data_IF_193843862139
#
_entry.id   IF_193843862139
#
_cell.length_a   1.000
_cell.length_b   1.000
_cell.length_c   1.000
_cell.angle_alpha   90.00
_cell.angle_beta   90.00
_cell.angle_gamma   90.00
#
_symmetry.space_group_name_H-M   'P 1'
#
loop_
_entity.id
_entity.type
_entity.pdbx_description
1 polymer ?
#
# COMPACT_ATOMS: atom_id res chain seq x y z
N UNK A 1 19.26 28.60 17.37
CA UNK A 1 20.94 28.04 17.36
C UNK A 1 21.94 29.31 15.74
N UNK A 2 22.29 29.47 17.07
CA UNK A 2 23.87 30.35 16.15
C UNK A 2 24.83 29.57 15.64
N UNK A 3 24.79 29.83 14.59
CA UNK A 3 26.04 29.23 13.55
C UNK A 3 26.94 30.07 13.48
N UNK A 4 28.24 29.78 13.56
CA UNK A 4 29.48 29.75 13.03
C UNK A 4 29.51 30.28 11.43
N UNK A 5 30.03 32.22 11.67
CA UNK A 5 29.80 32.76 10.49
C UNK A 5 31.01 32.09 9.35
N UNK A 6 31.14 32.58 7.90
CA UNK A 6 31.53 31.92 7.11
C UNK A 6 33.55 32.79 7.17
N UNK A 7 34.76 32.56 7.05
CA UNK A 7 35.10 31.01 6.49
C UNK A 7 34.70 29.61 7.74
N UNK A 8 34.57 30.11 9.28
CA UNK A 8 34.62 29.15 9.91
C UNK A 8 33.39 27.84 9.76
N UNK A 9 32.54 28.11 9.33
CA UNK A 9 31.29 27.21 8.97
C UNK A 9 31.38 27.37 7.49
N UNK A 10 31.96 26.37 6.57
CA UNK A 10 31.44 25.84 5.65
C UNK A 10 30.49 24.31 5.29
N UNK A 11 29.47 24.36 4.85
CA UNK A 11 28.84 23.43 4.71
C UNK A 11 29.37 22.49 3.46
N UNK A 12 30.07 22.98 2.31
CA UNK A 12 30.54 21.62 1.46
C UNK A 12 31.67 21.45 1.83
N UNK A 13 32.27 20.85 2.80
CA UNK A 13 33.31 20.47 3.52
C UNK A 13 33.21 18.92 3.69
N UNK A 14 31.32 18.54 3.80
CA UNK A 14 30.69 17.16 4.39
C UNK A 14 30.96 16.62 2.91
N UNK A 15 30.20 17.70 1.77
CA UNK A 15 30.46 17.30 0.72
C UNK A 15 31.36 16.98 0.06
N UNK A 16 32.34 17.38 -0.22
CA UNK A 16 33.59 17.26 -0.73
C UNK A 16 33.65 16.20 -1.77
N UNK A 17 34.21 14.88 -0.81
CA UNK A 17 34.43 14.07 -1.56
C UNK A 17 33.60 12.79 -0.99
N UNK A 18 33.18 11.55 -2.37
CA UNK A 18 32.51 10.54 -2.24
C UNK A 18 32.42 9.90 -0.54
N UNK A 19 33.47 9.57 -0.13
CA UNK A 19 34.07 9.06 1.35
C UNK A 19 32.85 9.64 2.19
N UNK A 20 33.22 11.14 1.90
CA UNK A 20 32.73 12.11 3.25
C UNK A 20 31.25 12.32 3.04
N UNK A 21 30.54 12.07 1.44
CA UNK A 21 29.39 12.47 1.54
C UNK A 21 28.97 11.25 2.25
N UNK A 22 29.25 9.90 1.71
CA UNK A 22 28.79 8.70 2.64
C UNK A 22 28.67 8.40 4.22
N UNK A 23 29.60 8.86 4.59
CA UNK A 23 29.82 8.91 6.50
C UNK A 23 28.68 10.30 6.51
N UNK A 24 28.18 11.06 5.97
CA UNK A 24 26.99 11.52 6.58
C UNK A 24 25.96 11.46 6.06
N UNK A 25 25.25 10.81 5.33
CA UNK A 25 24.22 10.39 4.56
C UNK A 25 23.13 10.11 6.00
N UNK A 26 22.51 10.97 5.85
CA UNK A 26 21.69 10.98 7.17
C UNK A 26 20.33 9.19 6.68
N UNK A 27 20.59 9.10 6.01
CA UNK A 27 19.37 8.31 5.55
C UNK A 27 19.86 7.19 4.13
N UNK A 28 19.65 6.16 4.48
CA UNK A 28 19.64 4.66 3.44
C UNK A 28 18.59 3.73 3.33
N UNK A 29 18.74 3.53 1.93
CA UNK A 29 17.84 2.68 1.18
C UNK A 29 17.97 0.82 1.52
N UNK A 30 17.14 0.22 1.98
CA UNK A 30 17.41 -0.84 2.02
C UNK A 30 16.25 -1.84 1.63
N UNK A 31 16.52 -3.30 0.87
CA UNK A 31 15.26 -3.88 0.35
C UNK A 31 14.05 -4.60 1.66
N UNK A 32 14.84 -4.25 2.86
CA UNK A 32 13.75 -4.02 3.65
C UNK A 32 12.68 -2.54 3.67
N UNK A 33 13.24 -2.14 3.21
CA UNK A 33 12.28 -0.53 3.51
C UNK A 33 11.42 -0.43 2.03
N UNK A 34 11.20 -1.92 1.49
CA UNK A 34 9.99 -2.12 0.45
C UNK A 34 9.28 -2.91 0.88
N UNK A 35 7.51 -2.83 0.44
CA UNK A 35 6.52 -3.91 0.60
C UNK A 35 6.23 -3.96 -0.99
N UNK A 36 6.33 -5.26 -1.79
CA UNK A 36 5.62 -5.09 -3.23
C UNK A 36 4.36 -5.45 -3.31
N UNK A 37 3.62 -4.55 -4.27
CA UNK A 37 2.12 -4.67 -4.57
C UNK A 37 2.43 -5.68 -5.44
N UNK A 38 0.87 -6.97 -5.33
CA UNK A 38 1.28 -7.74 -6.73
C UNK A 38 -0.86 -7.76 -6.41
N UNK A 39 -1.40 -7.70 -8.39
CA UNK A 39 -2.80 -8.25 -8.43
C UNK A 39 -2.71 -9.66 -8.51
N UNK A 40 -3.57 -10.67 -8.44
CA UNK A 40 -3.79 -11.74 -8.43
C UNK A 40 -5.16 -11.84 -9.25
N UNK A 41 -4.62 -12.67 -10.39
CA UNK A 41 -6.22 -13.15 -10.95
C UNK A 41 -6.40 -14.62 -10.93
N UNK A 42 -7.71 -15.31 -11.31
CA UNK A 42 -7.94 -16.35 -11.77
C UNK A 42 -7.09 -16.98 -13.10
N UNK A 43 -6.84 -18.18 -13.00
CA UNK A 43 -6.39 -19.23 -14.25
C UNK A 43 -4.96 -19.77 -13.52
N UNK A 44 -4.59 -20.37 -14.41
CA UNK A 44 -3.20 -21.03 -14.27
C UNK A 44 -2.24 -20.74 -15.26
N UNK A 45 -0.79 -20.83 -14.94
CA UNK A 45 0.10 -19.72 -15.56
C UNK A 45 0.11 -18.87 -16.31
N UNK A 46 -1.54 -17.92 -15.73
CA UNK A 46 -1.92 -16.33 -16.16
C UNK A 46 -0.66 -15.35 -16.31
N UNK A 47 -0.20 -14.71 -16.99
CA UNK A 47 -0.07 -13.66 -16.77
C UNK A 47 -0.67 -12.66 -18.00
N UNK A 48 -1.36 -11.67 -17.25
CA UNK A 48 -1.72 -10.28 -18.09
C UNK A 48 -1.27 -9.24 -17.66
N UNK A 49 -0.52 -8.41 -18.66
CA UNK A 49 0.06 -7.17 -18.47
C UNK A 49 -0.94 -6.18 -18.40
N UNK A 50 -0.88 -4.80 -17.41
CA UNK A 50 -1.90 -4.18 -17.18
C UNK A 50 -0.90 -2.81 -18.17
N UNK A 51 -1.75 -2.17 -19.11
CA UNK A 51 -1.72 -1.54 -20.16
C UNK A 51 -1.42 0.29 -19.38
N UNK A 52 -1.83 0.55 -18.04
CA UNK A 52 -1.83 1.74 -17.79
C UNK A 52 -0.43 1.37 -16.86
N UNK A 53 0.16 0.50 -16.33
CA UNK A 53 0.93 0.27 -15.70
C UNK A 53 2.67 -0.42 -16.25
N UNK A 54 3.16 0.24 -16.98
CA UNK A 54 4.60 -0.40 -17.44
C UNK A 54 5.25 -1.15 -16.82
N UNK A 55 5.64 -2.49 -17.28
CA UNK A 55 6.21 -3.88 -16.50
C UNK A 55 5.18 -4.23 -15.25
N UNK A 56 3.92 -4.01 -14.61
CA UNK A 56 3.21 -4.50 -14.12
C UNK A 56 2.41 -5.42 -14.77
N UNK A 57 1.83 -6.80 -14.20
CA UNK A 57 1.41 -7.63 -14.51
C UNK A 57 -0.02 -7.96 -13.60
N UNK A 58 -1.33 -8.57 -14.10
CA UNK A 58 -1.87 -9.31 -13.11
C UNK A 58 -1.38 -10.78 -13.73
N UNK A 59 -1.28 -12.03 -12.12
CA UNK A 59 -0.94 -13.22 -11.97
C UNK A 59 -1.46 -14.42 -11.74
N UNK A 60 -2.02 -14.85 -12.30
CA UNK A 60 -2.46 -16.24 -11.48
C UNK A 60 -1.40 -16.69 -10.22
N UNK A 61 -2.74 -17.42 -9.37
CA UNK A 61 -1.95 -17.83 -7.94
C UNK A 61 -0.40 -18.51 -7.52
N UNK A 62 -0.32 -19.51 -8.74
CA UNK A 62 0.84 -20.08 -8.85
C UNK A 62 1.65 -18.82 -9.59
N UNK A 63 2.06 -18.15 -9.96
CA UNK A 63 2.84 -16.81 -10.84
C UNK A 63 3.01 -15.87 -9.57
N UNK A 64 1.83 -15.61 -8.58
CA UNK A 64 2.53 -15.05 -7.71
C UNK A 64 2.94 -15.43 -6.27
N UNK A 65 2.92 -16.66 -6.32
CA UNK A 65 4.18 -17.87 -5.65
C UNK A 65 5.79 -17.74 -5.92
N UNK A 66 5.65 -17.49 -7.53
CA UNK A 66 7.24 -17.11 -8.41
C UNK A 66 7.76 -16.18 -7.63
N UNK A 67 6.87 -15.05 -7.85
CA UNK A 67 7.20 -13.50 -7.16
C UNK A 67 7.35 -13.46 -5.93
N UNK A 68 6.74 -14.18 -4.69
CA UNK A 68 7.10 -14.45 -3.81
C UNK A 68 8.57 -14.63 -3.56
N UNK A 69 8.66 -15.97 -3.86
CA UNK A 69 10.49 -16.68 -4.03
C UNK A 69 11.49 -15.15 -4.60
N UNK A 70 10.81 -14.58 -5.55
CA UNK A 70 12.10 -13.56 -6.19
C UNK A 70 11.99 -12.08 -5.15
N UNK A 71 10.70 -11.87 -4.59
CA UNK A 71 11.02 -10.74 -3.34
C UNK A 71 11.70 -11.40 -2.21
N UNK A 72 11.74 -12.30 -1.68
CA UNK A 72 12.23 -12.84 -0.56
C UNK A 72 13.80 -13.18 -1.08
N UNK A 73 14.16 -13.69 -1.93
CA UNK A 73 15.58 -13.48 -2.67
C UNK A 73 16.36 -12.39 -2.77
N UNK A 74 15.62 -11.39 -3.33
CA UNK A 74 15.96 -10.08 -2.93
C UNK A 74 16.14 -9.18 -1.52
N UNK A 75 15.49 -10.20 -0.61
CA UNK A 75 15.75 -9.10 0.50
C UNK A 75 14.70 -8.54 0.84
N UNK A 76 13.41 -8.58 -0.17
CA UNK A 76 12.06 -7.85 0.26
C UNK A 76 10.84 -8.45 1.20
N UNK A 77 10.64 -8.05 2.36
CA UNK A 77 10.52 -8.86 3.65
C UNK A 77 9.14 -8.95 3.42
N UNK A 78 8.30 -8.35 2.29
CA UNK A 78 6.34 -8.50 2.44
C UNK A 78 5.95 -8.00 0.80
N UNK A 79 5.07 -8.72 0.58
CA UNK A 79 3.99 -8.51 -0.04
C UNK A 79 2.19 -7.93 0.31
N UNK A 80 2.44 -7.04 -0.61
CA UNK A 80 1.09 -6.37 -0.52
C UNK A 80 0.23 -7.32 -2.04
N UNK A 81 -1.18 -7.48 -1.64
CA UNK A 81 -1.97 -8.26 -2.20
C UNK A 81 -2.99 -8.25 -2.85
N UNK A 82 -3.91 -7.55 -3.96
CA UNK A 82 -4.87 -6.87 -4.39
C UNK A 82 -5.54 -7.98 -5.64
N UNK A 83 -6.79 -8.21 -5.07
CA UNK A 83 -7.76 -9.45 -6.10
C UNK A 83 -8.01 -9.03 -7.30
N UNK A 84 -8.29 -9.11 -8.51
CA UNK A 84 -8.59 -9.00 -9.42
C UNK A 84 -9.88 -9.87 -9.92
N UNK A 85 -11.29 -9.88 -9.03
CA UNK A 85 -12.35 -10.41 -8.96
C UNK A 85 -12.76 -10.61 -10.04
N UNK A 86 -13.44 -11.82 -10.97
CA UNK A 86 -14.23 -11.67 -11.92
C UNK A 86 -15.69 -11.12 -11.87
N UNK A 87 -16.06 -10.49 -12.86
CA UNK A 87 -17.21 -10.11 -13.02
C UNK A 87 -18.51 -10.91 -12.76
N UNK A 88 -18.34 -12.41 -12.67
CA UNK A 88 -19.64 -13.17 -12.15
C UNK A 88 -19.32 -13.49 -10.74
N UNK A 89 -18.39 -12.99 -10.31
CA UNK A 89 -18.32 -12.98 -8.55
C UNK A 89 -18.72 -12.19 -7.94
N UNK A 90 -18.93 -10.54 -8.41
CA UNK A 90 -19.22 -9.63 -7.73
C UNK A 90 -20.59 -8.94 -7.54
N UNK A 91 -20.99 -9.04 -6.74
CA UNK A 91 -22.25 -8.42 -6.27
C UNK A 91 -22.60 -6.99 -5.56
N UNK A 92 -23.61 -6.38 -5.43
CA UNK A 92 -23.93 -5.28 -4.95
C UNK A 92 -23.28 -5.08 -2.89
N UNK A 93 -23.21 -6.03 -2.74
CA UNK A 93 -23.26 -6.97 -1.24
C UNK A 93 -21.47 -7.15 -1.18
N UNK A 94 -20.81 -7.47 -2.18
CA UNK A 94 -19.35 -7.94 -1.95
C UNK A 94 -19.34 -8.86 -1.74
N UNK A 95 -20.31 -10.13 -1.64
CA UNK A 95 -20.52 -11.25 -0.91
C UNK A 95 -19.41 -11.89 -1.26
N UNK A 96 -18.68 -12.15 -2.14
CA UNK A 96 -17.43 -12.99 -2.57
C UNK A 96 -16.41 -12.81 -1.77
N UNK A 97 -15.81 -11.28 -0.87
CA UNK A 97 -14.84 -11.08 0.29
C UNK A 97 -15.50 -12.18 1.20
N UNK A 98 -16.59 -12.54 1.75
CA UNK A 98 -16.52 -13.11 2.66
C UNK A 98 -16.38 -14.89 2.27
N UNK A 99 -16.48 -15.39 1.21
CA UNK A 99 -16.08 -16.32 1.03
C UNK A 99 -14.31 -16.77 1.24
N UNK A 100 -14.55 -17.90 1.97
CA UNK A 100 -13.48 -18.09 2.74
C UNK A 100 -12.34 -19.14 1.77
N UNK A 101 -12.75 -19.25 0.12
CA UNK A 101 -12.26 -19.67 -0.45
C UNK A 101 -11.77 -18.71 -1.85
N UNK A 102 -12.49 -17.86 -1.61
CA UNK A 102 -12.07 -16.65 -2.85
C UNK A 102 -10.22 -16.61 -3.32
N UNK A 103 -10.36 -15.74 -4.44
CA UNK A 103 -9.17 -15.40 -4.89
C UNK A 103 -7.95 -15.32 -3.62
N UNK A 104 -8.25 -14.12 -3.29
CA UNK A 104 -7.51 -13.83 -2.54
C UNK A 104 -6.83 -14.98 -1.26
N UNK A 105 -7.95 -15.07 -0.35
CA UNK A 105 -7.38 -16.46 0.50
C UNK A 105 -6.85 -17.60 0.08
N UNK A 106 -6.94 -18.03 -1.74
CA UNK A 106 -6.31 -19.12 -2.10
C UNK A 106 -4.73 -18.70 -2.16
N UNK A 107 -4.51 -17.15 -2.60
CA UNK A 107 -3.08 -16.92 -2.59
C UNK A 107 -2.39 -16.74 -1.51
N UNK A 108 -3.28 -16.55 -0.45
CA UNK A 108 -2.35 -16.06 0.75
C UNK A 108 -2.04 -17.57 1.04
N UNK A 109 -2.46 -18.65 1.11
CA UNK A 109 -2.25 -19.60 1.41
C UNK A 109 -1.29 -20.43 0.90
N UNK A 110 -1.54 -20.51 -0.63
CA UNK A 110 -0.04 -21.11 -1.91
C UNK A 110 1.01 -20.19 -1.44
N UNK A 111 0.99 -18.76 -1.40
CA UNK A 111 2.07 -18.19 -0.67
C UNK A 111 3.16 -18.41 0.46
N UNK A 112 2.06 -18.77 1.52
CA UNK A 112 2.71 -19.17 2.88
C UNK A 112 2.90 -20.47 3.00
N UNK A 113 2.45 -21.60 2.31
CA UNK A 113 3.26 -22.41 1.60
C UNK A 113 4.34 -22.62 1.03
N UNK A 114 4.25 -22.07 0.12
CA UNK A 114 5.85 -22.08 -0.56
C UNK A 114 6.79 -21.11 0.00
N UNK A 115 6.66 -20.11 0.45
CA UNK A 115 7.30 -19.47 1.17
C UNK A 115 6.87 -18.59 2.83
N UNK A 116 7.02 -19.75 3.67
CA UNK A 116 6.53 -18.99 4.86
C UNK A 116 7.01 -17.98 5.75
N UNK A 117 8.56 -17.20 5.29
CA UNK A 117 9.19 -16.40 5.89
C UNK A 117 8.82 -15.07 5.50
N UNK A 118 8.39 -15.07 4.27
CA UNK A 118 7.86 -13.82 3.63
C UNK A 118 6.43 -13.24 4.26
N UNK A 119 6.22 -12.10 4.76
CA UNK A 119 5.14 -11.27 4.95
C UNK A 119 3.98 -10.78 4.04
N UNK A 120 2.97 -11.28 4.12
CA UNK A 120 1.67 -11.21 3.24
C UNK A 120 0.61 -10.13 3.96
N UNK A 121 0.87 -9.10 3.24
CA UNK A 121 -0.24 -7.97 3.43
C UNK A 121 -1.50 -7.92 2.41
N UNK A 122 -2.52 -7.96 3.11
CA UNK A 122 -3.97 -8.21 2.28
C UNK A 122 -4.76 -6.65 2.88
N UNK A 123 -5.41 -6.19 1.25
CA UNK A 123 -6.11 -5.10 1.49
C UNK A 123 -7.54 -5.55 2.13
N UNK A 124 -8.03 -4.79 2.73
CA UNK A 124 -9.44 -4.74 3.26
C UNK A 124 -10.12 -3.50 3.03
N UNK A 125 -11.07 -3.71 1.83
CA UNK A 125 -11.79 -2.91 1.07
C UNK A 125 -13.11 -4.02 0.08
N UNK A 126 -14.21 -3.10 -0.26
CA UNK A 126 -14.90 -4.08 -1.12
C UNK A 126 -14.76 -4.14 -2.62
N UNK A 127 -14.07 -2.63 -3.35
CA UNK A 127 -14.26 -1.87 -4.14
C UNK A 127 -13.92 -3.71 -5.35
N UNK A 128 -12.65 -4.25 -5.25
CA UNK A 128 -12.70 -5.68 -5.84
C UNK A 128 -14.09 -6.71 -5.84
N UNK A 129 -15.32 -6.77 -4.70
CA UNK A 129 -15.83 -7.25 -4.65
C UNK A 129 -17.33 -6.71 -5.28
N UNK A 130 -17.18 -5.73 -5.34
CA UNK A 130 -18.49 -5.27 -5.97
C UNK A 130 -19.22 -4.68 -7.10
N UNK A 131 -20.11 -4.81 -7.76
CA UNK A 131 -20.46 -4.14 -9.30
C UNK A 131 -20.01 -2.72 -9.68
N UNK A 132 -20.29 -2.03 -8.36
CA UNK A 132 -20.33 -0.15 -8.11
C UNK A 132 -18.61 -0.03 -8.09
N UNK A 133 -17.56 -0.92 -7.60
CA UNK A 133 -16.46 -0.46 -7.66
C UNK A 133 -16.41 0.66 -6.28
N UNK A 134 -17.06 0.62 -5.47
CA UNK A 134 -17.28 1.54 -4.49
C UNK A 134 -16.18 0.60 -2.96
N UNK A 135 -15.86 1.08 -2.26
CA UNK A 135 -14.50 0.18 -0.97
C UNK A 135 -15.83 0.06 0.09
N UNK A 136 -17.26 0.55 -0.16
CA UNK A 136 -18.42 -0.35 0.79
C UNK A 136 -19.68 0.01 0.26
N UNK A 137 -20.18 -0.75 0.77
CA UNK A 137 -21.86 -1.32 0.93
C UNK A 137 -22.71 0.28 0.73
N UNK A 138 -23.60 -0.09 -0.53
CA UNK A 138 -24.04 1.46 -0.65
C UNK A 138 -25.64 1.42 -0.09
N UNK A 139 -26.09 2.17 -0.07
CA UNK A 139 -27.70 2.78 0.35
C UNK A 139 -28.75 3.03 -0.96
N UNK A 140 -29.46 2.88 -1.19
CA UNK A 140 -30.79 2.94 -2.00
C UNK A 140 -30.61 4.68 -2.67
N UNK A 141 -29.77 5.44 -2.39
CA UNK A 141 -29.23 6.57 -2.66
C UNK A 141 -28.20 6.82 -3.19
N UNK A 142 -27.14 5.68 -3.40
CA UNK A 142 -25.67 5.41 -4.01
C UNK A 142 -24.99 5.93 -2.58
N UNK A 143 -25.31 6.78 -1.71
CA UNK A 143 -23.98 6.84 -0.19
C UNK A 143 -23.58 5.81 0.18
N UNK A 144 -22.26 5.36 0.26
CA UNK A 144 -21.25 4.39 1.21
C UNK A 144 -21.93 4.62 2.54
N UNK A 145 -22.53 3.40 2.83
CA UNK A 145 -22.59 3.41 4.35
C UNK A 145 -21.65 2.87 5.20
N UNK A 146 -21.27 3.48 6.08
CA UNK A 146 -20.45 2.92 7.33
C UNK A 146 -20.46 1.78 7.50
N UNK A 147 -21.64 1.74 8.85
CA UNK A 147 -21.88 0.65 9.76
C UNK A 147 -21.87 -0.51 9.01
N UNK A 148 -23.17 -0.81 8.28
CA UNK A 148 -22.75 -2.14 7.54
C UNK A 148 -22.08 -2.69 6.80
N UNK A 149 -20.98 -1.36 6.47
CA UNK A 149 -19.76 -1.90 5.51
C UNK A 149 -18.48 -2.49 6.18
N UNK A 150 -18.68 -1.77 7.49
CA UNK A 150 -17.70 -2.50 8.80
C UNK A 150 -17.96 -3.99 8.94
N UNK A 151 -19.22 -4.15 9.16
CA UNK A 151 -19.71 -5.40 9.51
C UNK A 151 -19.33 -6.79 8.25
N UNK A 152 -19.16 -6.46 7.25
CA UNK A 152 -18.74 -6.90 6.11
C UNK A 152 -17.05 -6.68 6.17
N UNK A 153 -16.20 -5.61 6.49
CA UNK A 153 -14.76 -5.56 6.19
C UNK A 153 -14.10 -6.73 7.50
N UNK A 154 -14.92 -6.89 8.61
CA UNK A 154 -14.65 -7.60 9.67
C UNK A 154 -14.43 -8.86 8.96
N UNK A 155 -15.50 -9.60 8.40
CA UNK A 155 -15.93 -11.08 8.17
C UNK A 155 -14.59 -11.04 7.27
N UNK A 156 -14.46 -10.21 5.83
CA UNK A 156 -13.48 -10.23 5.19
C UNK A 156 -11.67 -10.14 6.19
N UNK A 157 -11.67 -9.73 6.98
CA UNK A 157 -10.68 -9.73 7.56
C UNK A 157 -10.28 -11.04 8.45
N UNK A 158 -11.01 -11.56 9.05
CA UNK A 158 -10.93 -12.70 9.45
C UNK A 158 -11.00 -13.71 8.91
N UNK A 159 -11.77 -14.17 7.11
CA UNK A 159 -11.20 -14.95 6.35
C UNK A 159 -9.77 -14.94 5.81
N UNK A 160 -9.24 -13.32 5.25
CA UNK A 160 -8.08 -13.32 5.55
C UNK A 160 -6.45 -13.78 6.37
N UNK A 161 -6.60 -13.25 7.16
CA UNK A 161 -6.02 -13.94 8.40
C UNK A 161 -6.28 -15.28 9.22
N UNK A 162 -7.12 -15.68 8.90
CA UNK A 162 -7.32 -17.41 8.35
C UNK A 162 -6.95 -18.10 7.85
N UNK A 163 -7.14 -17.23 6.15
CA UNK A 163 -6.09 -18.45 5.25
C UNK A 163 -4.22 -18.04 5.49
N UNK A 164 -4.10 -17.15 7.25
CA UNK A 164 -2.38 -17.24 6.65
C UNK A 164 -2.29 -15.85 6.49
N UNK A 165 -2.90 -14.49 6.11
CA UNK A 165 -1.93 -13.26 6.24
C UNK A 165 -1.47 -12.91 7.29
N UNK A 166 -0.37 -12.17 7.41
CA UNK A 166 0.23 -11.43 8.54
C UNK A 166 0.04 -10.07 8.78
N UNK A 167 -0.58 -9.21 7.79
CA UNK A 167 -0.96 -8.04 8.05
C UNK A 167 -2.17 -7.57 7.52
N UNK A 168 -3.15 -7.47 7.86
CA UNK A 168 -4.60 -6.53 7.80
C UNK A 168 -4.23 -5.47 7.43
N UNK A 169 -4.88 -4.89 6.32
CA UNK A 169 -4.51 -3.45 5.50
C UNK A 169 -5.81 -2.55 5.55
N UNK A 170 -6.77 -2.56 6.26
CA UNK A 170 -8.24 -1.66 5.86
C UNK A 170 -7.47 -0.10 5.21
N UNK A 171 -8.26 -0.35 3.54
CA UNK A 171 -8.47 0.73 2.95
C UNK A 171 -9.66 0.94 2.76
N UNK A 172 -10.32 0.98 3.27
CA UNK A 172 -11.87 1.66 3.00
C UNK A 172 -11.94 3.19 3.63
N UNK A 173 -11.81 3.30 4.74
CA UNK A 173 -11.74 4.28 5.24
C UNK A 173 -12.99 4.90 5.89
N UNK A 174 -13.82 3.73 6.41
CA UNK A 174 -15.14 3.91 7.19
C UNK A 174 -14.29 4.54 8.41
N UNK A 175 -15.27 4.69 9.72
CA UNK A 175 -15.05 5.20 11.24
C UNK A 175 -15.14 4.19 11.81
N UNK A 176 -14.17 3.33 12.78
CA UNK A 176 -14.48 2.57 13.39
C UNK A 176 -13.88 0.93 13.07
N UNK A 177 -13.64 1.04 11.74
CA UNK A 177 -12.91 -0.37 11.11
C UNK A 177 -11.72 -0.79 11.71
N UNK A 178 -10.90 0.12 12.48
CA UNK A 178 -9.74 -0.27 12.84
C UNK A 178 -10.12 -1.38 13.98
N UNK A 179 -11.05 -0.69 14.89
CA UNK A 179 -11.01 -1.59 16.17
C UNK A 179 -11.70 -2.34 16.36
N UNK A 180 -12.84 -2.20 15.61
CA UNK A 180 -13.84 -3.73 15.15
C UNK A 180 -13.34 -4.55 14.32
N UNK A 181 -12.05 -4.59 14.02
CA UNK A 181 -11.22 -5.64 12.84
C UNK A 181 -10.38 -5.94 13.85
N UNK A 182 -9.59 -5.08 14.80
CA UNK A 182 -8.55 -5.71 15.78
C UNK A 182 -9.74 -6.87 17.09
N UNK A 183 -10.81 -5.99 17.46
CA UNK A 183 -11.43 -7.09 18.35
C UNK A 183 -11.58 -8.20 17.74
N UNK A 184 -12.05 -8.63 16.82
CA UNK A 184 -12.63 -10.07 16.45
C UNK A 184 -11.51 -10.33 15.96
N UNK A 185 -10.02 -10.00 15.44
CA UNK A 185 -9.51 -10.57 15.60
C UNK A 185 -8.39 -11.62 16.55
N UNK A 186 -9.10 -10.64 17.83
CA UNK A 186 -8.34 -11.05 19.38
C UNK A 186 -9.30 -12.48 19.40
N UNK A 187 -10.57 -11.36 19.29
CA UNK A 187 -11.38 -13.04 19.63
C UNK A 187 -11.55 -14.10 19.18
N UNK A 188 -11.42 -14.16 18.05
CA UNK A 188 -10.96 -15.39 17.05
C UNK A 188 -9.42 -16.46 17.26
N UNK A 189 -8.77 -15.35 18.25
CA UNK A 189 -6.76 -16.00 17.93
C UNK A 189 -5.94 -15.38 17.39
N UNK A 190 -6.46 -14.39 16.67
CA UNK A 190 -5.10 -14.27 15.42
C UNK A 190 -4.65 -12.73 16.41
N UNK A 191 -4.55 -12.42 17.45
CA UNK A 191 -3.92 -11.78 18.29
C UNK A 191 -2.09 -11.48 17.15
N UNK A 192 -1.60 -12.14 17.03
CA UNK A 192 -0.39 -11.81 16.45
C UNK A 192 -0.58 -11.18 14.67
N UNK A 193 -1.45 -11.47 14.47
CA UNK A 193 -1.87 -10.34 12.72
C UNK A 193 -1.79 -9.39 13.38
N UNK A 194 -0.70 -8.21 12.19
CA UNK A 194 -1.06 -6.88 12.35
C UNK A 194 -1.87 -6.19 11.95
N UNK A 195 -1.92 -4.99 12.38
CA UNK A 195 -3.10 -4.06 11.12
C UNK A 195 -2.52 -2.83 10.86
N UNK A 196 -2.43 -2.89 9.57
CA UNK A 196 -1.71 -1.90 9.09
C UNK A 196 -2.56 -0.85 8.34
N UNK A 197 -2.69 0.35 9.16
CA UNK A 197 -4.45 1.04 8.44
C UNK A 197 -4.05 1.99 7.39
N UNK A 198 -4.91 1.98 6.30
CA UNK A 198 -4.31 3.31 5.34
C UNK A 198 -5.06 4.73 6.48
N UNK A 199 -4.49 4.91 7.21
CA UNK A 199 -5.09 6.04 8.37
C UNK A 199 -5.17 7.49 7.23
N UNK A 200 -4.56 7.82 6.37
CA UNK A 200 -4.68 8.93 5.43
C UNK A 200 -4.42 8.70 4.05
N UNK A 201 -5.54 8.32 3.64
CA UNK A 201 -6.02 7.89 1.97
C UNK A 201 -6.93 8.72 1.42
N UNK A 202 -6.36 9.97 0.78
CA UNK A 202 -7.00 10.96 0.31
C UNK A 202 -7.87 10.34 -1.71
N UNK A 203 -8.56 11.03 -1.63
CA UNK A 203 -9.43 11.52 -3.01
C UNK A 203 -8.89 11.74 -4.07
N UNK A 204 -7.48 10.69 -4.96
CA UNK A 204 -6.60 11.33 -5.26
C UNK A 204 -7.05 10.87 -7.15
N UNK A 205 -6.80 11.71 -8.13
CA UNK A 205 -6.27 11.84 -9.33
C UNK A 205 -5.12 10.34 -9.68
N UNK A 206 -4.19 10.39 -8.58
CA UNK A 206 -2.95 9.52 -9.03
C UNK A 206 -3.35 8.04 -9.04
N UNK A 207 -4.92 7.52 -8.89
CA UNK A 207 -5.33 5.98 -8.66
C UNK A 207 -5.67 6.24 -10.00
N UNK A 208 -5.98 6.56 -11.49
CA UNK A 208 -6.02 5.98 -12.21
C UNK A 208 -5.64 4.53 -12.85
N UNK A 209 -4.50 4.24 -12.94
CA UNK A 209 -4.05 3.03 -13.56
C UNK A 209 -4.21 1.80 -12.96
N UNK A 210 -4.41 2.26 -11.11
CA UNK A 210 -4.83 1.39 -10.03
C UNK A 210 -5.97 0.38 -10.62
N UNK A 211 -7.24 1.37 -10.98
CA UNK A 211 -8.68 0.81 -11.54
C UNK A 211 -8.56 0.22 -12.71
N UNK A 212 -7.53 0.41 -13.33
CA UNK A 212 -7.51 -0.80 -14.67
C UNK A 212 -6.47 -2.23 -13.75
N UNK A 213 -5.89 -1.75 -12.86
CA UNK A 213 -5.50 -3.15 -12.57
C UNK A 213 -6.13 -3.82 -11.61
N UNK A 214 -7.02 -3.46 -10.84
CA UNK A 214 -8.34 -4.44 -10.36
C UNK A 214 -9.41 -4.92 -10.83
N UNK A 215 -9.67 -4.13 -12.17
CA UNK A 215 -10.65 -4.59 -13.27
C UNK A 215 -12.18 -3.48 -13.04
N UNK A 216 -11.56 -2.27 -11.86
CA UNK A 216 -12.54 -2.04 -11.20
C UNK A 216 -13.24 -0.45 -12.57
N UNK A 217 -12.58 -0.12 -13.45
CA UNK A 217 -12.20 1.09 -14.36
C UNK A 217 -13.46 1.11 -14.99
N UNK A 218 -14.38 1.98 -14.80
CA UNK A 218 -15.62 2.13 -15.71
C UNK A 218 -16.72 1.32 -14.75
N UNK A 219 -16.66 0.89 -13.58
CA UNK A 219 -17.53 0.72 -13.04
C UNK A 219 -17.71 1.25 -11.97
N UNK A 220 -17.13 2.07 -11.00
CA UNK A 220 -17.41 3.27 -10.68
C UNK A 220 -18.47 4.46 -10.52
N UNK A 221 -19.73 3.93 -9.57
CA UNK A 221 -20.65 5.09 -10.23
C UNK A 221 -20.49 5.89 -8.76
N UNK A 222 -20.36 7.35 -9.43
CA UNK A 222 -19.95 8.38 -8.70
C UNK A 222 -18.63 8.44 -8.26
N UNK A 223 -18.30 9.34 -7.52
CA UNK A 223 -16.92 9.37 -6.64
C UNK A 223 -16.68 8.66 -5.16
N UNK A 224 -15.47 9.08 -4.53
CA UNK A 224 -14.73 8.27 -3.44
C UNK A 224 -14.82 9.80 -2.26
N UNK A 225 -15.38 10.55 -2.66
CA UNK A 225 -14.93 11.37 -1.47
C UNK A 225 -15.64 12.08 -0.25
N UNK A 226 -17.11 10.81 -0.25
CA UNK A 226 -18.01 10.77 0.81
C UNK A 226 -17.21 10.20 2.12
N UNK A 227 -15.62 9.26 1.51
CA UNK A 227 -15.43 8.53 2.21
C UNK A 227 -13.81 8.84 2.48
N UNK A 228 -13.05 9.29 1.41
CA UNK A 228 -11.45 9.26 1.06
C UNK A 228 -11.11 10.81 1.49
N UNK A 229 -10.40 11.27 2.00
CA UNK A 229 -9.87 12.76 2.40
C UNK A 229 -10.37 13.75 1.46
N UNK A 230 -10.15 14.92 1.10
CA UNK A 230 -10.57 16.00 0.45
C UNK A 230 -8.32 16.49 0.59
N UNK A 231 -7.88 16.23 -0.59
CA UNK A 231 -6.45 16.17 -1.09
C UNK A 231 -6.34 18.14 -0.63
N UNK A 232 -7.24 18.46 -0.31
CA UNK A 232 -6.84 19.80 0.18
C UNK A 232 -6.40 20.12 1.54
N UNK A 233 -6.90 19.09 2.76
CA UNK A 233 -7.30 18.72 4.12
C UNK A 233 -5.68 17.55 4.68
N UNK A 234 -4.68 18.63 5.39
CA UNK A 234 -3.94 18.43 6.17
C UNK A 234 -3.93 18.33 7.68
N UNK A 235 -4.83 18.83 8.26
CA UNK A 235 -4.92 18.55 9.56
C UNK A 235 -6.49 17.42 10.08
N UNK A 236 -6.88 16.73 8.82
CA UNK A 236 -7.82 15.77 9.13
C UNK A 236 -6.86 14.35 9.29
N UNK A 237 -5.80 14.41 8.00
CA UNK A 237 -5.19 13.60 8.14
C UNK A 237 -4.43 12.84 9.88
N UNK A 238 -4.00 13.96 10.65
CA UNK A 238 -3.62 13.53 12.44
C UNK A 238 -4.96 13.40 12.76
N UNK A 239 -5.62 13.85 12.31
CA UNK A 239 -6.94 13.42 13.06
C UNK A 239 -7.27 11.79 12.99
N UNK A 240 -7.41 11.63 11.74
CA UNK A 240 -8.00 9.72 11.38
C UNK A 240 -6.70 8.68 11.82
N UNK A 241 -5.52 9.25 11.86
CA UNK A 241 -4.29 8.75 12.47
C UNK A 241 -4.27 8.53 14.07
N UNK A 242 -4.78 9.36 14.41
CA UNK A 242 -4.94 9.48 16.08
C UNK A 242 -6.28 8.71 16.38
N UNK A 243 -7.38 8.26 15.48
CA UNK A 243 -8.43 7.81 15.82
C UNK A 243 -7.85 6.03 15.00
N UNK A 244 -7.21 5.77 14.23
CA UNK A 244 -6.77 4.58 14.12
C UNK A 244 -5.91 3.52 15.44
N UNK A 245 -4.83 4.78 15.40
CA UNK A 245 -3.92 4.56 16.57
C UNK A 245 -4.81 4.04 17.96
N UNK A 246 -5.76 4.70 18.51
CA UNK A 246 -6.27 4.46 19.45
C UNK A 246 -7.20 3.36 19.23
N UNK A 247 -7.80 2.69 17.97
CA UNK A 247 -8.14 1.95 17.72
C UNK A 247 -7.64 0.28 17.63
N UNK A 248 -6.29 0.43 17.85
CA UNK A 248 -5.21 -1.03 18.19
C UNK A 248 -5.04 -1.04 16.54
N UNK A 249 -4.25 0.04 15.50
CA UNK A 249 -3.73 -0.19 14.48
C UNK A 249 -1.91 0.05 14.95
N UNK A 250 -1.23 -1.40 14.56
CA UNK A 250 -0.09 -1.48 15.00
C UNK A 250 1.08 -0.19 14.02
N UNK A 251 0.40 0.14 12.57
CA UNK A 251 1.16 1.20 12.20
C UNK A 251 0.58 1.42 10.71
N UNK A 252 0.50 2.71 10.42
CA UNK A 252 -0.12 3.36 9.44
C UNK A 252 0.30 4.08 7.56
N UNK A 253 -0.34 4.15 6.88
CA UNK A 253 -0.23 4.33 5.75
C UNK A 253 -0.83 5.44 5.19
N UNK A 254 0.05 6.34 4.83
CA UNK A 254 -0.38 7.59 4.06
C UNK A 254 -0.53 7.09 2.40
N UNK A 255 -1.54 7.57 1.60
CA UNK A 255 -2.28 7.21 0.51
C UNK A 255 -2.78 8.45 -0.21
N UNK A 256 -1.94 8.94 -1.74
CA UNK A 256 -0.91 8.52 -2.13
C UNK A 256 0.33 8.82 -1.29
N UNK A 257 1.76 8.64 -2.12
CA UNK A 257 2.91 8.91 -1.13
C UNK A 257 3.22 10.12 -1.81
N UNK A 258 4.11 10.48 -2.51
CA UNK A 258 4.68 11.62 -3.27
C UNK A 258 4.38 12.96 -2.85
N UNK A 259 2.69 12.97 -3.10
CA UNK A 259 2.33 14.46 -3.31
C UNK A 259 2.18 14.49 -1.37
N UNK A 260 2.23 13.50 -0.94
CA UNK A 260 1.98 14.20 0.24
C UNK A 260 2.83 13.44 1.44
N UNK A 261 4.42 14.02 1.21
CA UNK A 261 5.55 13.54 1.87
C UNK A 261 5.02 14.91 3.10
N UNK A 262 4.55 15.91 3.06
CA UNK A 262 4.69 16.92 4.42
C UNK A 262 3.23 16.42 5.27
N UNK A 263 2.19 15.39 4.68
CA UNK A 263 1.92 14.46 6.05
C UNK A 263 2.58 13.31 6.53
N UNK A 264 3.24 12.76 5.57
CA UNK A 264 4.23 11.59 6.43
C UNK A 264 5.25 12.10 7.03
N UNK A 265 5.76 13.32 7.39
CA UNK A 265 6.47 14.12 8.13
C UNK A 265 5.89 14.63 9.25
N UNK A 266 4.83 15.13 9.24
CA UNK A 266 3.42 15.65 9.79
C UNK A 266 3.39 14.12 10.99
N UNK A 267 3.35 13.31 10.17
CA UNK A 267 2.49 11.79 11.07
C UNK A 267 3.55 11.25 12.05
N UNK A 268 4.83 11.07 11.32
CA UNK A 268 6.57 10.77 12.10
C UNK A 268 6.34 11.92 12.98
N UNK A 269 6.48 12.96 13.50
CA UNK A 269 6.76 13.32 14.11
C UNK A 269 5.93 13.29 15.53
N UNK A 270 4.38 13.77 14.58
CA UNK A 270 3.02 14.00 16.08
C UNK A 270 3.53 12.96 16.93
N UNK A 271 2.97 11.01 16.09
CA UNK A 271 3.24 10.05 16.73
C UNK A 271 3.84 8.71 17.19
N UNK A 272 5.01 9.66 16.66
CA UNK A 272 6.30 8.03 16.93
C UNK A 272 6.15 6.61 16.59
N UNK A 273 4.84 6.42 15.52
CA UNK A 273 4.38 5.23 15.43
C UNK A 273 5.34 4.54 14.06
N UNK A 274 5.69 3.42 13.24
CA UNK A 274 5.65 2.94 11.52
C UNK A 274 4.79 3.59 11.23
N UNK A 275 5.24 4.65 10.30
CA UNK A 275 4.42 5.17 8.82
C UNK A 275 5.16 4.56 7.88
N UNK A 276 4.20 4.13 7.08
CA UNK A 276 4.30 3.60 5.67
C UNK A 276 3.67 5.09 4.73
N UNK A 277 4.06 4.66 3.28
CA UNK A 277 3.67 5.65 2.34
C UNK A 277 3.46 4.39 1.20
N UNK A 278 2.36 4.71 0.19
CA UNK A 278 2.30 3.99 -0.74
C UNK A 278 2.19 5.29 -2.61
N UNK A 279 3.56 4.67 -2.90
CA UNK A 279 3.68 5.53 -3.82
C UNK A 279 2.75 4.12 -4.95
N UNK A 280 1.66 5.33 -5.71
CA UNK A 280 0.59 4.57 -5.99
C UNK A 280 1.07 4.53 -7.49
N UNK A 281 0.06 3.67 -7.90
CA UNK A 281 0.38 3.25 -9.43
C UNK A 281 0.28 4.75 -10.66
N UNK A 282 -0.53 5.86 -10.08
CA UNK A 282 0.34 6.96 -10.87
C UNK A 282 1.04 7.52 -10.82
N UNK A 283 1.74 7.27 -9.66
CA UNK A 283 3.15 8.36 -9.28
C UNK A 283 4.42 7.35 -10.47
N UNK A 284 4.18 6.07 -10.13
CA UNK A 284 5.08 5.27 -10.52
C UNK A 284 4.97 5.32 -12.15
N UNK A 285 3.43 5.17 -12.48
CA UNK A 285 3.73 5.45 -14.27
C UNK A 285 3.91 7.12 -14.47
N UNK A 286 4.29 7.88 -13.69
CA UNK A 286 4.66 9.19 -14.14
C UNK A 286 6.12 8.84 -13.67
N UNK A 287 7.09 8.52 -13.43
CA UNK A 287 8.50 7.80 -13.25
C UNK A 287 8.31 6.98 -14.23
N UNK A 288 8.28 6.49 -14.71
CA UNK A 288 8.48 5.50 -15.81
C UNK A 288 7.98 6.13 -17.22
N UNK A 289 6.80 6.77 -17.36
CA UNK A 289 6.53 7.58 -18.36
C UNK A 289 7.90 8.73 -18.55
N UNK A 290 8.01 9.78 -17.52
CA UNK A 290 9.00 10.66 -17.79
C UNK A 290 10.74 10.09 -18.09
N UNK A 291 11.30 9.00 -18.01
CA UNK A 291 12.34 8.30 -17.90
C UNK A 291 12.09 7.47 -19.83
N UNK A 292 11.06 7.58 -20.13
CA UNK A 292 11.01 6.48 -21.45
C UNK A 292 10.95 7.78 -22.17
N UNK A 293 10.45 9.10 -21.80
CA UNK A 293 10.74 10.49 -22.79
C UNK A 293 11.84 11.23 -22.20
N UNK A 294 12.86 10.57 -21.72
CA UNK A 294 14.19 11.29 -21.33
C UNK A 294 14.74 12.31 -20.43
N UNK A 295 13.49 12.47 -19.96
CA UNK A 295 13.15 13.69 -18.76
C UNK A 295 14.57 13.12 -17.88
N UNK A 296 15.33 12.10 -17.75
CA UNK A 296 15.87 11.83 -16.43
C UNK A 296 16.45 10.31 -16.65
N UNK A 297 17.24 9.90 -15.85
CA UNK A 297 17.90 8.65 -15.76
C UNK A 297 17.04 7.25 -14.97
N UNK A 298 16.32 6.44 -15.23
CA UNK A 298 15.09 5.89 -14.74
C UNK A 298 15.38 5.37 -13.35
N UNK A 299 16.87 4.82 -13.47
CA UNK A 299 16.84 4.08 -11.95
C UNK A 299 17.38 5.56 -11.00
N UNK A 300 18.28 6.32 -11.37
CA UNK A 300 18.53 7.78 -10.69
C UNK A 300 16.92 8.35 -10.05
N UNK A 301 16.03 8.39 -10.76
CA UNK A 301 14.60 8.82 -10.51
C UNK A 301 13.59 8.09 -9.23
N UNK A 302 13.99 6.54 -9.62
CA UNK A 302 13.34 5.27 -8.63
C UNK A 302 13.53 5.85 -7.45
N UNK A 303 15.50 5.43 -7.29
CA UNK A 303 16.33 5.74 -6.17
C UNK A 303 15.71 7.03 -5.26
N UNK A 304 16.00 7.90 -6.24
CA UNK A 304 15.62 9.41 -5.61
C UNK A 304 14.23 9.32 -4.69
N UNK A 305 13.07 9.14 -5.92
CA UNK A 305 11.62 8.97 -5.22
C UNK A 305 11.82 8.53 -3.73
N UNK A 306 12.31 7.61 -3.63
CA UNK A 306 12.09 5.97 -2.19
C UNK A 306 13.27 6.73 -1.50
N UNK A 307 14.09 7.21 -1.53
CA UNK A 307 14.72 8.12 -0.73
C UNK A 307 14.49 9.46 -0.31
N UNK A 308 13.41 10.00 -1.25
CA UNK A 308 12.35 11.12 -0.58
C UNK A 308 11.42 10.46 0.80
N UNK A 309 10.99 9.15 0.21
CA UNK A 309 10.22 8.87 1.30
C UNK A 309 11.04 8.46 2.75
N UNK A 310 11.94 7.48 2.57
CA UNK A 310 12.90 7.73 3.71
C UNK A 310 13.12 8.58 4.48
N UNK A 311 13.58 9.73 3.89
CA UNK A 311 13.73 10.90 4.35
C UNK A 311 13.07 11.72 4.95
N UNK A 312 11.74 11.55 4.66
CA UNK A 312 10.31 12.18 5.00
C UNK A 312 10.03 11.03 6.54
N UNK A 313 10.73 10.47 6.52
CA UNK A 313 10.10 9.60 7.69
C UNK A 313 9.51 8.41 7.66
N UNK A 314 9.24 7.60 6.56
CA UNK A 314 8.52 6.42 6.32
C UNK A 314 9.53 5.42 6.55
N UNK A 315 8.90 4.34 7.65
CA UNK A 315 9.80 2.90 7.66
C UNK A 315 10.13 2.36 6.47
N UNK A 316 8.86 2.54 5.47
CA UNK A 316 8.61 1.62 4.57
C UNK A 316 7.84 1.68 3.26
N UNK A 317 8.17 1.49 2.14
CA UNK A 317 7.40 2.37 1.03
C UNK A 317 6.68 1.05 0.00
N UNK A 318 5.17 1.05 -0.18
CA UNK A 318 4.42 0.23 -0.71
C UNK A 318 4.79 0.85 -2.31
N UNK A 319 5.84 0.06 -3.23
CA UNK A 319 6.00 0.55 -4.09
C UNK A 319 6.19 -0.57 -5.12
N UNK A 320 5.86 -0.51 -6.86
CA UNK A 320 5.75 -1.59 -7.79
C UNK A 320 6.98 -1.37 -8.44
N UNK A 321 8.19 -0.42 -7.97
CA UNK A 321 9.50 -0.41 -8.24
C UNK A 321 10.29 -1.18 -7.39
N UNK A 322 9.55 -1.76 -6.22
CA UNK A 322 10.37 -2.62 -5.19
C UNK A 322 11.53 -3.86 -5.64
N UNK A 323 11.16 -4.78 -6.29
CA UNK A 323 12.30 -5.73 -6.80
C UNK A 323 13.40 -5.08 -7.95
N UNK A 324 13.03 -4.16 -8.79
CA UNK A 324 14.04 -3.65 -9.36
C UNK A 324 15.16 -2.26 -8.56
N UNK A 325 14.37 -1.79 -7.39
CA UNK A 325 15.19 -1.11 -6.84
C UNK A 325 15.80 -1.78 -5.50
N UNK A 326 15.38 -2.89 -5.29
CA UNK A 326 16.20 -4.13 -4.35
C UNK A 326 17.50 -4.59 -5.14
N UNK A 327 17.61 -4.57 -6.29
CA UNK A 327 18.64 -5.58 -7.02
C UNK A 327 19.56 -4.23 -7.55
N UNK A 328 19.15 -2.68 -7.47
CA UNK A 328 20.01 -1.82 -7.62
C UNK A 328 20.68 -1.81 -6.20
N UNK A 329 20.26 -1.98 -4.88
CA UNK A 329 20.87 -1.88 -3.70
C UNK A 329 21.87 -2.67 -3.49
N UNK A 330 21.96 -3.87 -4.18
CA UNK A 330 22.86 -4.85 -3.96
C UNK A 330 24.09 -4.90 -4.86
N UNK A 331 24.23 -3.94 -6.26
CA UNK A 331 25.28 -3.58 -6.73
C UNK A 331 25.16 -4.64 -7.88
#
# INVERSE_FOLDING_TARGET
MTYAPYPALRLRRTRASAWSRAMHAENRLSPSDFIWPWFVTDGEGAEQPIGALPGVSRWSVDGIVARAREAHDAGIPCLALFPNTQADRRSDDGAEALNPDNLMCRAIRAIKDAVPDIGVLTDVALDPYTVHGQDGLLDPTGYVVNDATVDVLIGQSLNQAAAGADIIAPSDMMDGRVGAIREALEETGHANVQIMAYAAKYASAFYGPFRDAVGSRGLLKGDKKNYQMDPANGEEALREVALDLAEGADSVIVKPGLPYLDIVARVRDRFAVPVFAYQVSGEYAMIEHAAAAGAGDRDALILETLMAFKRAGCSGVLTYHALHAARLLHG
#
